data_IF_279479676765
#
_entry.id   IF_279479676765
#
_cell.length_a   1.000
_cell.length_b   1.000
_cell.length_c   1.000
_cell.angle_alpha   90.00
_cell.angle_beta   90.00
_cell.angle_gamma   90.00
#
_symmetry.space_group_name_H-M   'P 1'
#
loop_
_entity.id
_entity.type
_entity.pdbx_description
1 polymer ?
#
# COMPACT_ATOMS: atom_id res chain seq x y z
N UNK A 1 8.02 -0.23 -20.22
CA UNK A 1 7.85 -1.68 -19.80
C UNK A 1 9.32 -1.56 -18.65
N UNK A 2 8.86 -1.51 -17.59
CA UNK A 2 10.60 -0.82 -16.33
C UNK A 2 11.00 -2.89 -16.91
N UNK A 3 12.28 -3.09 -17.51
CA UNK A 3 13.15 -3.60 -17.73
C UNK A 3 12.96 -5.46 -16.63
N UNK A 4 12.59 -5.33 -15.38
CA UNK A 4 12.92 -5.95 -14.34
C UNK A 4 11.44 -7.36 -14.36
N UNK A 5 12.32 -8.73 -13.69
CA UNK A 5 11.38 -9.83 -13.64
C UNK A 5 10.11 -9.68 -13.28
N UNK A 6 9.06 -10.18 -13.44
CA UNK A 6 7.83 -10.02 -12.36
C UNK A 6 7.91 -10.69 -11.27
N UNK A 7 8.81 -11.56 -10.70
CA UNK A 7 8.77 -11.40 -9.34
C UNK A 7 10.11 -10.47 -8.80
N UNK A 8 10.65 -10.03 -9.48
CA UNK A 8 11.30 -8.52 -8.86
C UNK A 8 10.50 -7.69 -8.46
N UNK A 9 9.34 -7.01 -9.55
CA UNK A 9 8.13 -6.59 -9.20
C UNK A 9 7.12 -6.86 -7.64
N UNK A 10 7.12 -8.19 -7.60
CA UNK A 10 6.59 -8.52 -6.87
C UNK A 10 7.07 -8.70 -5.63
N UNK A 11 8.84 -8.99 -5.28
CA UNK A 11 9.13 -8.51 -4.17
C UNK A 11 9.14 -7.28 -3.55
N UNK A 12 8.97 -6.47 -4.60
CA UNK A 12 9.64 -4.62 -4.55
C UNK A 12 7.82 -4.30 -3.74
N UNK A 13 6.99 -4.59 -4.41
CA UNK A 13 5.88 -4.55 -4.13
C UNK A 13 5.24 -4.84 -2.60
N UNK A 14 5.24 -6.60 -2.27
CA UNK A 14 5.69 -6.81 -0.72
C UNK A 14 5.99 -6.26 0.42
N UNK A 15 8.13 -5.83 -0.28
CA UNK A 15 8.53 -4.36 0.80
C UNK A 15 7.84 -3.37 0.92
N UNK A 16 7.03 -2.34 -0.50
CA UNK A 16 6.81 -1.11 -0.24
C UNK A 16 5.31 -1.23 0.40
N UNK A 17 4.29 -2.71 0.51
CA UNK A 17 3.18 -2.73 1.48
C UNK A 17 3.66 -2.55 2.67
N UNK A 18 4.90 -3.24 3.07
CA UNK A 18 5.05 -3.64 4.53
C UNK A 18 5.08 -2.51 5.04
N UNK A 19 5.95 -1.66 4.59
CA UNK A 19 6.34 -0.11 4.80
C UNK A 19 5.24 0.70 4.72
N UNK A 20 4.30 0.84 4.05
CA UNK A 20 3.05 1.82 4.01
C UNK A 20 2.34 1.39 5.16
N UNK A 21 2.44 0.24 5.79
CA UNK A 21 1.04 -0.27 6.79
C UNK A 21 1.72 0.52 8.21
N UNK A 22 2.94 1.13 8.52
CA UNK A 22 3.57 1.51 9.39
C UNK A 22 2.79 3.01 9.78
N UNK A 23 2.03 2.90 10.89
CA UNK A 23 1.03 4.24 12.01
C UNK A 23 1.21 5.34 10.87
N UNK A 24 2.52 6.16 11.29
CA UNK A 24 2.66 7.37 10.68
C UNK A 24 2.41 7.50 9.13
N UNK A 25 2.88 6.44 7.84
CA UNK A 25 2.55 6.54 6.59
C UNK A 25 1.17 6.24 6.38
N UNK A 26 0.65 5.44 7.12
CA UNK A 26 -0.85 4.72 7.13
C UNK A 26 -1.99 6.47 7.41
N UNK A 27 -1.03 6.95 8.59
CA UNK A 27 -2.39 7.68 8.96
C UNK A 27 -2.25 9.03 7.67
N UNK A 28 -1.23 9.46 7.12
CA UNK A 28 -0.98 10.48 5.57
C UNK A 28 -2.07 9.56 4.84
N UNK A 29 -2.12 8.74 4.43
CA UNK A 29 -2.62 8.12 3.92
C UNK A 29 -4.43 7.63 3.58
N UNK A 30 -4.68 8.01 5.02
CA UNK A 30 -6.11 7.53 5.34
C UNK A 30 -7.03 9.01 4.83
N UNK A 31 -6.60 9.63 4.64
CA UNK A 31 -7.56 11.11 4.07
C UNK A 31 -7.93 10.51 3.07
N UNK A 32 -7.25 9.77 1.83
CA UNK A 32 -6.97 9.36 0.38
C UNK A 32 -8.21 8.31 0.34
N UNK A 33 -8.36 7.68 1.16
CA UNK A 33 -9.22 6.51 1.38
C UNK A 33 -10.50 7.02 1.00
N UNK A 34 -11.19 6.75 0.20
CA UNK A 34 -12.63 7.00 -0.21
C UNK A 34 -14.10 6.83 1.22
N UNK A 35 -14.46 7.86 1.21
CA UNK A 35 -15.83 7.52 2.02
C UNK A 35 -16.81 6.42 1.54
N UNK A 36 -16.40 5.33 0.99
CA UNK A 36 -17.05 4.29 0.98
C UNK A 36 -16.47 3.12 1.12
N UNK A 37 -15.24 3.57 2.03
CA UNK A 37 -14.54 2.45 2.30
C UNK A 37 -14.94 1.85 3.67
N UNK A 38 -14.98 0.75 2.81
CA UNK A 38 -15.46 -0.36 4.11
C UNK A 38 -14.56 -0.75 5.31
N UNK A 39 -14.23 -0.30 5.53
CA UNK A 39 -12.88 -0.27 6.45
C UNK A 39 -13.16 0.79 7.90
N UNK A 40 -14.22 1.63 7.79
CA UNK A 40 -14.06 2.25 8.65
C UNK A 40 -16.05 1.29 9.63
N UNK A 41 -16.07 -0.02 9.21
CA UNK A 41 -17.20 -0.41 9.54
C UNK A 41 -16.73 -2.16 9.78
N UNK A 42 -15.08 -2.10 10.35
CA UNK A 42 -14.87 -3.44 10.92
C UNK A 42 -14.08 -2.73 12.32
#
# INVERSE_FOLDING_TARGET
MMGVTRERIRQIEAKALKKLQHKKRRDQLRDFASPTSDWDMI
#
